data_IF_944713090692
#
_entry.id   IF_944713090692
#
_cell.length_a   1.000
_cell.length_b   1.000
_cell.length_c   1.000
_cell.angle_alpha   90.00
_cell.angle_beta   90.00
_cell.angle_gamma   90.00
#
_symmetry.space_group_name_H-M   'P 1'
#
loop_
_entity.id
_entity.type
_entity.pdbx_description
1 polymer ?
#
# COMPACT_ATOMS: atom_id res chain seq x y z
N UNK A 1 8.47 26.74 13.48
CA UNK A 1 6.98 26.37 14.33
C UNK A 1 6.26 25.51 14.20
N UNK A 2 6.41 24.18 14.92
CA UNK A 2 5.47 23.30 14.72
C UNK A 2 4.28 23.49 15.72
N UNK A 3 2.96 24.09 14.22
CA UNK A 3 1.77 24.69 14.93
C UNK A 3 0.39 23.74 14.44
N UNK A 4 0.95 22.05 14.38
CA UNK A 4 0.23 21.26 13.96
C UNK A 4 0.21 19.86 15.34
N UNK A 5 -0.66 19.11 15.57
CA UNK A 5 -1.02 18.11 16.60
C UNK A 5 -1.55 16.81 15.72
N UNK A 6 -0.70 15.84 15.48
CA UNK A 6 -0.55 15.04 14.95
C UNK A 6 -1.39 13.20 15.58
N UNK A 7 -2.43 13.09 15.64
CA UNK A 7 -3.09 11.92 16.10
C UNK A 7 -2.86 10.55 15.17
N UNK A 8 -2.43 9.43 15.71
CA UNK A 8 -2.12 8.28 14.73
C UNK A 8 -3.88 7.66 15.39
N UNK A 9 -4.68 6.74 14.27
CA UNK A 9 -5.73 6.06 14.40
C UNK A 9 -5.83 4.85 13.54
N UNK A 10 -6.29 3.72 14.25
CA UNK A 10 -6.56 2.36 14.17
C UNK A 10 -7.16 2.24 12.51
N UNK A 11 -7.74 2.85 12.14
CA UNK A 11 -8.25 2.70 10.58
C UNK A 11 -8.55 4.17 9.78
N UNK A 12 -8.06 3.49 8.28
CA UNK A 12 -9.06 5.01 7.56
C UNK A 12 -10.47 5.31 7.71
N UNK A 13 -11.51 5.13 8.13
CA UNK A 13 -12.63 4.91 8.22
C UNK A 13 -12.94 5.88 9.17
N UNK A 14 -11.76 5.17 10.51
CA UNK A 14 -11.88 6.82 11.98
C UNK A 14 -11.22 7.83 11.24
N UNK A 15 -10.05 7.72 10.43
CA UNK A 15 -9.55 9.21 9.71
C UNK A 15 -11.08 10.07 9.25
N UNK A 16 -11.35 9.37 8.50
CA UNK A 16 -12.10 9.74 7.66
C UNK A 16 -13.48 10.40 8.60
N UNK A 17 -13.91 9.62 9.61
CA UNK A 17 -14.75 9.98 10.69
C UNK A 17 -14.01 11.37 11.74
N UNK A 18 -13.01 11.35 12.04
CA UNK A 18 -12.86 12.56 12.44
C UNK A 18 -12.70 14.02 11.97
N UNK A 19 -12.31 13.51 10.59
CA UNK A 19 -12.55 14.74 9.22
C UNK A 19 -13.96 15.46 9.55
N UNK A 20 -14.90 14.19 9.20
CA UNK A 20 -16.64 14.43 8.69
C UNK A 20 -17.11 15.17 9.98
N UNK A 21 -16.45 15.03 11.46
CA UNK A 21 -17.04 15.36 12.70
C UNK A 21 -16.43 16.63 13.16
N UNK A 22 -15.22 17.18 11.96
CA UNK A 22 -14.74 18.64 12.71
C UNK A 22 -13.46 18.41 13.39
N UNK A 23 -13.34 17.13 13.70
CA UNK A 23 -12.70 16.59 15.09
C UNK A 23 -10.84 16.95 14.34
N UNK A 24 -10.37 16.62 13.00
CA UNK A 24 -9.47 16.77 12.37
C UNK A 24 -9.37 17.85 11.49
N UNK A 25 -8.49 18.77 10.74
CA UNK A 25 -8.17 19.55 9.76
C UNK A 25 -7.87 18.76 8.92
N UNK A 26 -7.23 18.15 8.86
CA UNK A 26 -6.39 16.93 7.74
C UNK A 26 -6.30 15.68 7.88
N UNK A 27 -6.38 14.97 6.88
CA UNK A 27 -5.58 13.52 7.22
C UNK A 27 -5.16 13.22 6.37
N UNK A 28 -4.36 11.76 6.52
CA UNK A 28 -3.37 11.17 5.47
C UNK A 28 -4.19 9.73 5.16
N UNK A 29 -4.34 9.44 3.64
CA UNK A 29 -4.93 7.96 3.67
C UNK A 29 -3.95 7.71 2.47
N UNK A 30 -3.71 6.05 2.28
CA UNK A 30 -3.33 5.19 1.28
C UNK A 30 -4.18 5.97 0.30
N UNK A 31 -4.29 5.67 -1.06
CA UNK A 31 -4.63 5.69 -2.16
C UNK A 31 -5.92 4.69 -1.86
N UNK A 32 -5.63 3.40 -1.59
CA UNK A 32 -6.56 2.38 -2.27
C UNK A 32 -7.30 2.62 -0.85
N UNK A 33 -7.13 2.49 0.43
CA UNK A 33 -7.56 2.87 1.55
C UNK A 33 -9.02 4.12 1.42
N UNK A 34 -7.99 5.31 0.79
CA UNK A 34 -9.22 6.57 0.47
C UNK A 34 -10.32 5.99 -0.32
N UNK A 35 -10.29 5.41 -1.91
CA UNK A 35 -10.24 4.75 -2.78
C UNK A 35 -11.65 3.92 -2.63
N UNK A 36 -11.45 3.10 -1.32
CA UNK A 36 -12.10 1.97 -1.02
C UNK A 36 -13.39 2.48 0.03
N UNK A 37 -13.47 3.92 -0.08
CA UNK A 37 -14.46 4.42 1.20
C UNK A 37 -15.63 4.51 0.37
N UNK A 38 -16.87 4.54 1.17
CA UNK A 38 -18.24 4.64 0.22
C UNK A 38 -18.38 5.95 -0.53
N UNK A 39 -18.99 5.99 -1.45
CA UNK A 39 -19.05 7.44 -1.83
C UNK A 39 -19.60 8.37 -1.08
N UNK A 40 -20.90 7.88 -0.37
CA UNK A 40 -21.14 9.25 0.37
C UNK A 40 -19.93 10.05 1.33
N UNK A 41 -18.87 9.20 1.72
CA UNK A 41 -18.06 9.79 2.92
C UNK A 41 -17.21 9.97 2.03
N UNK A 42 -16.64 10.01 0.73
CA UNK A 42 -15.39 10.48 -0.10
C UNK A 42 -16.47 11.85 -0.78
N UNK A 43 -17.58 12.22 -1.12
CA UNK A 43 -17.63 13.25 -1.45
C UNK A 43 -18.10 14.31 -0.33
N UNK A 44 -17.85 14.28 0.63
CA UNK A 44 -17.76 15.15 1.80
C UNK A 44 -16.37 15.44 2.09
N UNK A 45 -15.39 15.06 1.42
CA UNK A 45 -14.10 15.14 1.66
C UNK A 45 -13.07 15.94 0.76
N UNK A 46 -11.73 16.18 0.33
CA UNK A 46 -11.44 16.61 -0.95
C UNK A 46 -9.56 16.55 -0.67
N UNK A 47 -9.35 15.51 -1.64
CA UNK A 47 -8.14 15.38 -1.86
C UNK A 47 -7.22 16.66 -2.34
N UNK A 48 -6.22 17.02 -0.87
CA UNK A 48 -5.40 18.29 -1.30
C UNK A 48 -4.47 18.05 -2.44
N UNK A 49 -3.82 17.36 -2.19
CA UNK A 49 -2.34 16.48 -2.48
C UNK A 49 -2.19 14.70 -2.86
N UNK A 50 -2.20 14.72 -3.82
CA UNK A 50 -1.86 13.12 -4.04
C UNK A 50 -0.44 12.93 -4.35
N UNK A 51 0.38 11.93 -3.68
CA UNK A 51 1.64 11.27 -4.19
C UNK A 51 1.83 10.68 -5.54
N UNK A 52 2.59 11.38 -6.07
CA UNK A 52 3.15 10.71 -7.62
C UNK A 52 4.11 9.40 -7.04
N UNK A 53 4.37 9.00 -5.98
CA UNK A 53 5.49 8.23 -5.77
C UNK A 53 4.62 7.18 -5.51
N UNK A 54 5.24 5.79 -6.91
CA UNK A 54 4.78 4.27 -6.99
C UNK A 54 5.47 3.40 -6.57
N UNK A 55 6.75 3.84 -6.22
CA UNK A 55 8.09 2.97 -6.04
C UNK A 55 7.78 1.65 -4.69
N UNK A 56 6.75 2.28 -3.63
CA UNK A 56 6.65 1.24 -2.56
C UNK A 56 5.42 0.28 -2.88
N UNK A 57 6.04 -0.68 -2.77
CA UNK A 57 4.86 -1.79 -2.98
C UNK A 57 4.99 -3.27 -2.25
N UNK A 58 3.74 -3.89 -2.21
CA UNK A 58 4.47 -5.46 -1.27
C UNK A 58 5.28 -6.06 -1.60
N UNK A 59 5.94 -6.64 -1.12
CA UNK A 59 6.93 -7.32 -1.10
C UNK A 59 7.36 -9.12 -0.28
N UNK A 60 6.95 -10.08 -1.37
CA UNK A 60 7.28 -10.90 -0.76
C UNK A 60 8.61 -11.86 -0.73
N UNK A 61 8.90 -11.93 -0.05
CA UNK A 61 9.89 -12.36 1.12
C UNK A 61 10.32 -14.19 0.96
N UNK A 62 10.66 -14.48 0.69
CA UNK A 62 11.33 -15.80 1.14
C UNK A 62 12.22 -16.15 1.94
N UNK A 63 12.30 -16.74 3.01
CA UNK A 63 13.69 -17.03 3.92
C UNK A 63 14.56 -17.91 3.43
N UNK A 64 15.81 -18.21 4.01
CA UNK A 64 17.33 -18.59 2.95
C UNK A 64 16.96 -19.54 3.48
N UNK A 65 16.46 -20.52 4.74
CA UNK A 65 15.92 -21.97 5.18
C UNK A 65 15.16 -22.52 4.00
N UNK A 66 14.30 -21.64 2.52
CA UNK A 66 13.45 -22.44 1.63
C UNK A 66 14.28 -22.24 0.59
N UNK A 67 15.54 -22.34 0.01
CA UNK A 67 16.35 -21.61 -0.90
C UNK A 67 16.01 -22.26 -1.79
N UNK A 68 16.24 -23.76 -1.58
CA UNK A 68 15.36 -24.75 -2.86
C UNK A 68 14.14 -24.69 -3.36
N UNK A 69 12.99 -23.94 -2.53
CA UNK A 69 11.76 -23.84 -3.39
C UNK A 69 11.59 -22.31 -4.07
N UNK A 70 13.02 -21.44 -4.11
CA UNK A 70 12.98 -19.95 -4.03
C UNK A 70 12.66 -19.97 -6.09
N UNK A 71 13.28 -20.80 -6.43
CA UNK A 71 13.37 -20.25 -7.79
C UNK A 71 12.01 -21.25 -8.80
N UNK A 72 11.54 -22.50 -7.92
CA UNK A 72 9.69 -22.92 -8.55
C UNK A 72 9.03 -21.28 -7.96
N UNK A 73 8.99 -21.31 -6.75
CA UNK A 73 7.93 -20.46 -5.78
C UNK A 73 8.06 -18.90 -7.29
N UNK A 74 8.91 -18.75 -7.43
CA UNK A 74 9.34 -17.36 -8.36
C UNK A 74 8.52 -17.40 -9.68
N UNK A 75 9.22 -18.81 -10.51
CA UNK A 75 8.49 -19.10 -11.74
C UNK A 75 6.90 -18.97 -11.56
N UNK A 76 6.40 -19.81 -10.63
CA UNK A 76 5.10 -20.05 -10.28
C UNK A 76 4.12 -18.42 -9.65
N UNK A 77 5.11 -17.36 -9.26
CA UNK A 77 4.06 -16.59 -9.22
C UNK A 77 3.85 -15.38 -10.04
N UNK A 78 5.21 -15.56 -10.71
CA UNK A 78 5.39 -14.58 -12.20
C UNK A 78 4.42 -14.64 -13.33
N UNK A 79 3.68 -16.61 -13.40
CA UNK A 79 2.80 -16.68 -14.28
C UNK A 79 1.39 -17.00 -13.83
N UNK A 80 1.10 -16.23 -12.89
CA UNK A 80 -0.32 -16.30 -11.82
C UNK A 80 -0.98 -15.73 -13.02
N UNK A 81 -0.37 -14.62 -13.74
CA UNK A 81 -1.63 -13.58 -14.30
C UNK A 81 -1.91 -13.69 -15.94
N UNK A 82 -1.34 -15.59 -16.30
CA UNK A 82 -1.66 -16.20 -17.29
C UNK A 82 -2.75 -16.87 -17.29
N UNK A 83 -2.94 -17.03 -15.84
CA UNK A 83 -4.55 -18.25 -15.94
C UNK A 83 -5.32 -17.48 -15.28
N UNK A 84 -6.90 -18.52 -15.61
CA UNK A 84 -7.77 -17.49 -15.18
C UNK A 84 -8.14 -17.81 -13.63
N UNK A 85 -7.91 -19.04 -12.94
CA UNK A 85 -8.21 -19.48 -11.77
C UNK A 85 -7.01 -18.74 -10.74
N UNK A 86 -5.72 -18.21 -11.11
CA UNK A 86 -4.75 -17.98 -10.49
C UNK A 86 -4.82 -15.95 -10.15
N UNK A 87 -5.48 -15.50 -11.50
CA UNK A 87 -5.98 -14.58 -12.07
C UNK A 87 -7.10 -13.83 -10.90
N UNK A 88 -8.32 -14.96 -10.17
CA UNK A 88 -8.87 -14.16 -9.56
C UNK A 88 -8.22 -14.13 -8.05
N UNK A 89 -7.19 -15.06 -7.89
CA UNK A 89 -6.63 -14.83 -6.62
C UNK A 89 -5.92 -13.68 -6.26
N UNK A 90 -5.29 -12.85 -7.48
CA UNK A 90 -4.78 -11.83 -7.59
C UNK A 90 -5.60 -10.55 -7.49
N UNK A 91 -6.77 -10.96 -8.31
CA UNK A 91 -7.80 -10.01 -8.41
C UNK A 91 -8.25 -10.15 -6.61
N UNK A 92 -8.49 -11.04 -5.98
CA UNK A 92 -8.79 -11.04 -4.79
C UNK A 92 -8.14 -10.11 -3.50
N UNK A 93 -6.59 -10.75 -3.92
CA UNK A 93 -5.71 -9.74 -3.07
C UNK A 93 -5.34 -7.98 -3.49
N UNK A 94 -6.35 -8.05 -4.48
CA UNK A 94 -6.25 -6.37 -5.35
C UNK A 94 -4.87 -6.32 -6.27
N UNK A 95 -4.36 -7.15 -6.71
CA UNK A 95 -2.84 -7.43 -7.17
C UNK A 95 -3.62 -7.78 -8.57
N UNK A 96 -2.60 -6.77 -9.41
CA UNK A 96 -3.03 -7.53 -10.96
C UNK A 96 -1.80 -8.79 -11.24
N UNK A 97 -0.77 -8.73 -10.26
CA UNK A 97 0.37 -9.66 -11.16
C UNK A 97 1.41 -9.35 -9.79
N UNK A 98 2.75 -10.85 -10.55
CA UNK A 98 3.82 -10.28 -9.39
C UNK A 98 5.28 -10.04 -10.83
N UNK A 99 6.02 -9.01 -9.61
CA UNK A 99 7.55 -8.87 -10.99
C UNK A 99 8.52 -9.10 -9.85
N UNK A 100 9.66 -9.57 -11.01
CA UNK A 100 10.65 -9.23 -10.31
C UNK A 100 11.17 -8.37 -9.73
N UNK A 101 11.72 -8.23 -8.50
CA UNK A 101 12.19 -7.04 -7.86
C UNK A 101 13.64 -6.67 -8.04
N UNK A 102 13.80 -5.99 -8.14
CA UNK A 102 15.66 -5.43 -8.61
C UNK A 102 16.22 -5.08 -7.18
N UNK A 103 17.15 -6.08 -6.59
CA UNK A 103 18.02 -5.58 -5.47
C UNK A 103 18.02 -4.13 -4.97
N UNK A 104 18.52 -2.89 -6.26
CA UNK A 104 18.77 -1.66 -5.88
C UNK A 104 17.04 -0.96 -5.91
N UNK A 105 16.20 -1.47 -6.43
CA UNK A 105 14.97 -1.01 -6.21
C UNK A 105 14.39 -1.03 -4.62
N UNK A 106 14.74 -2.75 -3.84
CA UNK A 106 14.36 -2.86 -2.63
C UNK A 106 15.77 -2.16 -1.74
N UNK A 107 16.61 -1.43 -1.98
CA UNK A 107 17.38 -0.80 -1.07
C UNK A 107 16.81 0.67 -1.34
N UNK A 108 16.40 1.20 -2.35
CA UNK A 108 15.83 2.43 -2.78
C UNK A 108 14.98 2.71 -1.48
N UNK A 109 14.00 1.47 -1.54
CA UNK A 109 12.45 1.54 -1.01
C UNK A 109 12.63 1.22 0.38
N UNK A 110 13.60 1.20 1.24
CA UNK A 110 14.54 0.77 2.58
C UNK A 110 14.75 1.79 3.12
N UNK A 111 15.24 2.87 2.47
CA UNK A 111 16.03 4.12 2.54
C UNK A 111 14.98 5.11 2.69
N UNK A 112 14.12 5.01 1.40
CA UNK A 112 13.03 6.07 1.61
C UNK A 112 12.24 5.70 2.85
N UNK A 113 11.67 4.54 3.00
CA UNK A 113 10.78 4.39 5.06
C UNK A 113 11.33 4.33 5.47
N UNK A 114 13.03 4.19 6.02
CA UNK A 114 13.81 5.18 7.02
C UNK A 114 14.30 6.77 7.30
N UNK A 115 14.26 7.11 5.94
CA UNK A 115 13.45 9.10 5.58
C UNK A 115 12.62 9.48 6.66
N UNK A 116 11.56 8.65 6.00
CA UNK A 116 10.17 8.59 6.76
C UNK A 116 9.78 8.31 8.40
N UNK A 117 10.52 7.71 8.60
CA UNK A 117 10.67 6.85 10.39
C UNK A 117 11.08 8.21 11.29
N UNK A 118 11.70 8.84 10.59
CA UNK A 118 12.56 9.79 11.59
C UNK A 118 11.57 11.52 12.19
#
# INVERSE_FOLDING_TARGET
RDNTETAQLSSYVLVAKQLLTGRADCGFFLKDAYDGLSAPIRRQMRPLVTSQISVVHHVLLASPRCAELHAPLRELLLTMDGEADTRRILEGLGLTGWESQDPEATEFMIDLMDTLMV
#
